data_IF_066536104153
#
_entry.id   IF_066536104153
#
_cell.length_a   1.000
_cell.length_b   1.000
_cell.length_c   1.000
_cell.angle_alpha   90.00
_cell.angle_beta   90.00
_cell.angle_gamma   90.00
#
_symmetry.space_group_name_H-M   'P 1'
#
loop_
_entity.id
_entity.type
_entity.pdbx_description
1 polymer ?
#
# COMPACT_ATOMS: atom_id res chain seq x y z
N UNK A 1 -27.58 4.08 -29.95
CA UNK A 1 -26.70 2.98 -30.10
C UNK A 1 -25.38 3.46 -29.51
N UNK A 2 -25.18 3.31 -28.07
CA UNK A 2 -24.37 3.86 -27.88
C UNK A 2 -22.49 3.14 -27.88
N UNK A 3 -21.97 3.89 -28.38
CA UNK A 3 -20.37 3.39 -29.05
C UNK A 3 -20.25 2.66 -27.77
N UNK A 4 -19.64 1.08 -28.01
CA UNK A 4 -18.85 0.59 -26.51
C UNK A 4 -17.89 0.62 -26.41
N UNK A 5 -17.26 2.16 -26.53
CA UNK A 5 -16.42 2.88 -26.33
C UNK A 5 -16.60 3.90 -25.35
N UNK A 6 -17.87 4.47 -25.45
CA UNK A 6 -18.53 5.15 -24.97
C UNK A 6 -18.93 4.90 -23.64
N UNK A 7 -19.76 3.55 -23.39
CA UNK A 7 -20.24 2.82 -22.61
C UNK A 7 -18.93 2.22 -21.34
N UNK A 8 -17.53 1.78 -21.92
CA UNK A 8 -16.77 1.37 -21.72
C UNK A 8 -16.42 2.37 -20.83
N UNK A 9 -15.97 3.75 -21.40
CA UNK A 9 -15.89 5.29 -20.22
C UNK A 9 -16.26 5.35 -19.72
N UNK A 10 -17.74 5.64 -19.43
CA UNK A 10 -18.81 6.02 -18.36
C UNK A 10 -19.05 4.79 -17.46
N UNK A 11 -18.67 3.38 -17.57
CA UNK A 11 -18.85 2.64 -16.59
C UNK A 11 -17.18 2.74 -16.11
N UNK A 12 -16.12 3.33 -16.60
CA UNK A 12 -15.11 3.47 -15.74
C UNK A 12 -15.10 4.79 -14.75
N UNK A 13 -15.31 5.92 -15.73
CA UNK A 13 -15.14 6.95 -14.88
C UNK A 13 -16.41 7.12 -13.66
N UNK A 14 -17.36 6.26 -13.65
CA UNK A 14 -18.17 6.06 -12.33
C UNK A 14 -17.41 5.45 -11.56
N UNK A 15 -17.15 4.18 -11.57
CA UNK A 15 -16.16 3.12 -10.95
C UNK A 15 -15.31 4.02 -10.13
N UNK A 16 -14.69 4.89 -10.84
CA UNK A 16 -13.45 4.99 -10.28
C UNK A 16 -14.35 6.53 -9.40
N UNK A 17 -15.18 7.27 -9.20
CA UNK A 17 -15.74 7.94 -8.47
C UNK A 17 -16.07 7.71 -7.50
N UNK A 18 -17.24 6.21 -7.46
CA UNK A 18 -17.13 5.36 -6.52
C UNK A 18 -16.33 5.09 -5.43
N UNK A 19 -14.98 4.84 -6.23
CA UNK A 19 -13.68 4.31 -5.36
C UNK A 19 -13.46 5.65 -4.49
N UNK A 20 -13.43 7.34 -5.27
CA UNK A 20 -12.43 8.37 -4.48
C UNK A 20 -13.71 8.54 -3.63
N UNK A 21 -15.53 8.37 -3.75
CA UNK A 21 -16.07 8.79 -2.54
C UNK A 21 -16.15 7.95 -1.18
N UNK A 22 -15.23 6.53 -1.51
CA UNK A 22 -14.66 5.71 -0.12
C UNK A 22 -16.11 5.07 0.42
N UNK A 23 -17.17 5.50 0.13
CA UNK A 23 -18.53 5.23 0.53
C UNK A 23 -18.57 3.47 0.52
N UNK A 24 -18.51 3.15 -0.79
CA UNK A 24 -18.16 2.02 -0.92
C UNK A 24 -16.67 1.00 -0.90
N UNK A 25 -16.75 -0.32 -0.57
CA UNK A 25 -15.08 -0.98 -0.41
C UNK A 25 -14.74 -1.21 -2.09
N UNK A 26 -13.66 -0.47 -2.41
CA UNK A 26 -12.62 -0.32 -3.49
C UNK A 26 -12.83 -1.78 -4.38
N UNK A 27 -13.13 -3.00 -3.96
CA UNK A 27 -13.26 -4.45 -4.24
C UNK A 27 -14.21 -4.76 -4.66
N UNK A 28 -15.12 -3.90 -4.02
CA UNK A 28 -16.69 -4.64 -4.62
C UNK A 28 -16.95 -3.78 -6.08
N UNK A 29 -16.51 -2.37 -5.87
CA UNK A 29 -17.15 -1.53 -7.11
C UNK A 29 -16.02 -2.12 -7.94
N UNK A 30 -14.57 -2.64 -7.69
CA UNK A 30 -13.92 -2.65 -8.95
C UNK A 30 -14.63 -4.31 -9.72
N UNK A 31 -14.75 -5.03 -9.08
CA UNK A 31 -15.67 -6.48 -9.43
C UNK A 31 -16.57 -6.09 -10.07
N UNK A 32 -17.58 -5.21 -9.59
CA UNK A 32 -18.80 -4.89 -10.12
C UNK A 32 -18.80 -4.21 -11.11
N UNK A 33 -17.96 -3.17 -11.56
CA UNK A 33 -17.51 -2.64 -12.63
C UNK A 33 -17.15 -3.60 -13.77
N UNK A 34 -16.06 -4.49 -13.30
CA UNK A 34 -15.42 -5.36 -14.57
C UNK A 34 -16.92 -6.44 -14.93
N UNK A 35 -17.36 -6.97 -14.57
CA UNK A 35 -18.94 -7.61 -14.47
C UNK A 35 -19.70 -6.77 -15.65
N UNK A 36 -20.03 -5.41 -14.81
CA UNK A 36 -21.05 -4.74 -15.97
C UNK A 36 -20.42 -4.77 -17.61
N UNK A 37 -18.85 -4.76 -17.62
CA UNK A 37 -18.35 -4.81 -18.63
C UNK A 37 -18.46 -6.10 -19.81
N UNK A 38 -18.50 -7.18 -18.89
CA UNK A 38 -18.76 -8.08 -19.61
C UNK A 38 -20.45 -8.37 -19.81
N UNK A 39 -21.23 -8.20 -18.92
CA UNK A 39 -22.71 -8.15 -19.24
C UNK A 39 -23.03 -7.39 -20.68
N UNK A 40 -22.24 -5.95 -20.61
CA UNK A 40 -22.73 -5.17 -22.09
C UNK A 40 -22.09 -6.04 -22.89
N UNK A 41 -21.11 -7.26 -22.80
CA UNK A 41 -20.33 -7.82 -24.00
C UNK A 41 -19.28 -6.51 -24.69
N UNK A 42 -18.63 -5.70 -23.74
CA UNK A 42 -17.28 -5.10 -24.07
C UNK A 42 -16.23 -5.94 -24.41
N UNK A 43 -16.82 -6.76 -23.24
CA UNK A 43 -15.44 -7.64 -23.49
C UNK A 43 -15.87 -8.88 -23.02
N UNK A 44 -15.05 -10.26 -23.75
CA UNK A 44 -15.52 -11.33 -23.35
C UNK A 44 -15.18 -11.82 -22.04
N UNK A 45 -15.62 -12.85 -22.01
CA UNK A 45 -14.99 -12.89 -20.35
C UNK A 45 -13.88 -13.52 -20.45
N UNK A 46 -13.34 -14.30 -21.78
CA UNK A 46 -12.23 -15.18 -21.64
C UNK A 46 -10.89 -14.28 -22.01
N UNK A 47 -11.44 -12.88 -22.90
CA UNK A 47 -10.38 -12.19 -22.57
C UNK A 47 -10.20 -10.99 -21.67
N UNK A 48 -11.03 -11.25 -20.59
CA UNK A 48 -10.95 -10.59 -19.15
C UNK A 48 -10.22 -11.28 -18.50
N UNK A 49 -9.95 -12.63 -18.31
CA UNK A 49 -9.39 -13.22 -17.33
C UNK A 49 -7.89 -13.55 -18.21
N UNK A 50 -8.19 -13.34 -19.02
CA UNK A 50 -6.54 -13.23 -20.04
C UNK A 50 -5.60 -12.09 -19.60
N UNK A 51 -6.12 -11.09 -19.09
CA UNK A 51 -5.84 -9.84 -18.91
C UNK A 51 -5.71 -9.97 -17.14
N UNK A 52 -5.71 -10.97 -16.33
CA UNK A 52 -5.60 -11.06 -14.94
C UNK A 52 -3.82 -11.62 -15.01
N UNK A 53 -2.95 -10.83 -14.67
CA UNK A 53 -1.53 -11.54 -14.05
C UNK A 53 -1.88 -12.33 -13.11
N UNK A 54 -1.97 -13.56 -13.28
CA UNK A 54 -1.99 -14.63 -12.06
C UNK A 54 -0.46 -14.25 -11.30
N UNK A 55 0.99 -14.29 -12.19
CA UNK A 55 2.04 -14.45 -11.57
C UNK A 55 1.72 -12.83 -10.59
N UNK A 56 1.95 -12.19 -10.82
CA UNK A 56 1.63 -10.52 -10.15
C UNK A 56 0.65 -10.63 -8.78
N UNK A 57 -0.66 -11.17 -8.51
CA UNK A 57 -1.39 -11.81 -7.91
C UNK A 57 -0.44 -13.20 -6.69
N UNK A 58 0.06 -14.04 -7.49
CA UNK A 58 0.69 -14.88 -6.81
C UNK A 58 1.89 -14.43 -5.70
N UNK A 59 2.64 -13.57 -6.63
CA UNK A 59 3.76 -13.15 -6.12
C UNK A 59 2.95 -12.07 -4.73
N UNK A 60 2.05 -11.33 -4.89
CA UNK A 60 1.28 -10.13 -3.61
C UNK A 60 0.93 -11.43 -3.02
N UNK A 61 0.26 -12.63 -2.99
CA UNK A 61 -0.21 -12.97 -2.01
C UNK A 61 1.23 -13.89 -1.53
N UNK A 62 2.11 -14.11 -1.94
CA UNK A 62 3.28 -14.85 -1.03
C UNK A 62 4.06 -14.20 -0.60
N UNK A 63 3.79 -12.49 -0.84
CA UNK A 63 4.39 -11.79 -0.03
C UNK A 63 3.85 -11.06 0.98
N UNK A 64 2.25 -11.32 0.86
CA UNK A 64 1.36 -11.08 2.26
C UNK A 64 1.55 -11.57 3.07
N UNK A 65 2.11 -12.89 2.73
CA UNK A 65 2.08 -13.98 4.28
C UNK A 65 3.11 -13.67 4.66
N UNK A 66 4.56 -14.03 4.36
CA UNK A 66 5.40 -13.94 4.92
C UNK A 66 5.50 -12.64 5.51
N UNK A 67 5.06 -11.37 5.30
CA UNK A 67 4.78 -10.31 5.94
C UNK A 67 4.38 -10.40 7.28
N UNK A 68 3.17 -11.10 6.86
CA UNK A 68 2.14 -11.25 8.37
C UNK A 68 3.00 -11.84 9.15
N UNK A 69 4.02 -13.16 8.85
CA UNK A 69 4.65 -13.93 9.49
C UNK A 69 5.30 -13.34 10.26
N UNK A 70 6.47 -12.23 9.62
CA UNK A 70 7.10 -11.40 9.71
C UNK A 70 6.98 -10.35 10.86
N UNK A 71 5.85 -9.89 10.79
CA UNK A 71 5.11 -8.85 11.39
C UNK A 71 4.82 -9.06 12.91
N UNK A 72 4.52 -10.66 13.24
CA UNK A 72 3.96 -11.35 14.00
C UNK A 72 5.08 -11.70 15.16
N UNK A 73 6.57 -12.01 14.48
CA UNK A 73 7.82 -11.87 15.28
C UNK A 73 8.35 -10.62 15.96
N UNK A 74 7.47 -9.37 15.60
CA UNK A 74 8.02 -8.05 16.76
C UNK A 74 9.41 -7.12 16.03
N UNK A 75 9.63 -8.06 14.90
CA UNK A 75 11.18 -7.52 14.01
C UNK A 75 11.19 -6.00 14.17
N UNK A 76 9.99 -6.00 13.05
CA UNK A 76 9.50 -4.08 12.85
C UNK A 76 9.55 -3.25 14.12
N UNK A 77 9.19 -3.66 15.17
CA UNK A 77 8.54 -3.28 16.43
C UNK A 77 10.51 -2.89 17.00
N UNK A 78 11.08 -4.49 16.96
CA UNK A 78 12.96 -4.21 17.13
C UNK A 78 13.60 -3.21 16.70
N UNK A 79 13.74 -3.15 15.32
CA UNK A 79 14.30 -2.71 14.38
C UNK A 79 14.18 -0.97 14.61
N UNK A 80 12.63 -0.37 14.92
CA UNK A 80 12.01 1.15 15.17
C UNK A 80 12.37 1.00 16.70
N UNK A 81 12.01 0.29 17.84
CA UNK A 81 12.90 0.62 19.00
C UNK A 81 14.36 1.09 19.25
N UNK A 82 15.29 -0.40 18.18
CA UNK A 82 16.58 -0.27 18.40
C UNK A 82 17.54 0.99 17.37
N UNK A 83 16.65 1.97 16.52
CA UNK A 83 16.70 3.16 15.68
C UNK A 83 16.43 4.48 16.50
N UNK A 84 15.64 4.29 17.31
CA UNK A 84 15.61 5.06 18.82
C UNK A 84 16.26 5.19 19.54
N UNK A 85 17.03 4.46 19.78
CA UNK A 85 17.95 4.21 20.94
C UNK A 85 19.09 4.74 20.48
N UNK A 86 19.58 4.30 19.27
CA UNK A 86 20.82 4.95 18.79
C UNK A 86 21.00 6.44 18.23
N UNK A 87 19.79 6.72 17.88
CA UNK A 87 19.87 8.77 17.90
C UNK A 87 19.53 8.83 19.54
N UNK A 88 19.42 8.48 20.32
CA UNK A 88 19.37 8.92 21.73
C UNK A 88 17.86 9.85 21.88
N UNK A 89 17.18 9.05 21.20
CA UNK A 89 15.85 9.98 20.86
C UNK A 89 15.91 11.62 20.81
N UNK A 90 16.79 11.82 20.30
CA UNK A 90 16.86 13.22 19.44
C UNK A 90 15.97 13.28 18.79
N UNK A 91 14.52 14.46 18.56
CA UNK A 91 13.43 14.14 17.86
C UNK A 91 13.73 14.30 16.17
N UNK A 92 14.64 15.65 16.02
CA UNK A 92 14.81 15.34 14.57
C UNK A 92 15.94 14.10 14.06
N UNK A 93 16.88 13.50 14.66
CA UNK A 93 17.41 12.53 14.06
C UNK A 93 16.25 10.83 14.29
N UNK A 94 15.79 11.11 15.02
CA UNK A 94 14.08 10.30 15.66
C UNK A 94 14.06 10.16 14.16
N UNK A 95 13.36 11.10 13.50
CA UNK A 95 12.15 11.17 12.44
C UNK A 95 13.09 10.60 11.24
N UNK A 96 14.23 11.68 10.96
CA UNK A 96 15.33 10.70 9.90
C UNK A 96 15.55 9.44 9.82
N UNK A 97 16.13 8.89 11.30
CA UNK A 97 16.04 7.62 11.54
C UNK A 97 14.30 6.84 10.90
N UNK A 98 13.67 7.33 11.53
CA UNK A 98 12.40 6.23 11.27
C UNK A 98 11.68 5.97 10.15
N UNK A 99 12.36 7.59 9.00
CA UNK A 99 11.91 7.44 7.74
C UNK A 99 12.73 7.01 6.73
N UNK A 100 14.02 6.77 7.47
CA UNK A 100 14.91 6.21 6.24
C UNK A 100 14.67 4.39 6.56
N UNK A 101 13.86 4.43 7.99
CA UNK A 101 13.76 3.08 7.93
C UNK A 101 12.81 1.91 7.42
N UNK A 102 11.56 3.01 7.60
CA UNK A 102 10.57 3.19 6.66
C UNK A 102 10.89 2.79 5.20
N UNK A 103 11.54 3.76 4.78
CA UNK A 103 11.81 3.49 3.65
C UNK A 103 12.70 2.10 2.57
N UNK A 104 13.63 1.88 3.81
CA UNK A 104 14.46 0.12 3.97
C UNK A 104 13.35 -0.51 3.48
N UNK A 105 12.53 -0.85 4.47
CA UNK A 105 11.33 -1.82 4.47
C UNK A 105 10.60 -1.67 3.61
N UNK A 106 9.95 -0.49 3.51
CA UNK A 106 9.13 -0.46 1.96
C UNK A 106 9.70 -0.77 0.68
N UNK A 107 11.14 -0.86 0.68
CA UNK A 107 11.93 -1.57 -1.01
C UNK A 107 11.63 -2.67 -0.56
N UNK A 108 11.48 -3.44 0.52
CA UNK A 108 11.01 -4.76 0.34
C UNK A 108 9.72 -5.71 0.79
N UNK A 109 8.89 -4.78 1.34
CA UNK A 109 7.53 -4.92 1.71
C UNK A 109 6.46 -3.83 0.79
N UNK A 110 5.36 -4.13 0.23
CA UNK A 110 4.24 -2.97 0.01
C UNK A 110 4.64 -1.91 1.32
N UNK A 111 3.95 -0.33 0.71
CA UNK A 111 4.34 0.84 1.56
C UNK A 111 3.06 0.76 2.57
N UNK A 112 2.25 0.25 2.21
CA UNK A 112 1.06 0.52 3.05
C UNK A 112 1.31 -0.56 4.14
N UNK A 113 1.62 -1.85 4.23
CA UNK A 113 1.80 -2.46 5.46
C UNK A 113 3.18 -2.20 5.96
N UNK A 114 4.07 -1.45 5.15
CA UNK A 114 5.38 -0.78 6.04
C UNK A 114 4.83 0.00 6.49
N UNK A 115 3.68 0.92 6.73
CA UNK A 115 3.14 2.09 7.44
C UNK A 115 2.28 1.60 8.43
N UNK A 116 1.74 1.06 8.33
CA UNK A 116 1.17 -0.06 9.00
C UNK A 116 1.48 -0.50 10.14
N UNK A 117 2.37 -1.30 10.06
CA UNK A 117 3.79 -2.37 11.29
C UNK A 117 4.28 -0.67 11.81
N UNK A 118 4.88 0.07 10.80
CA UNK A 118 5.69 0.94 11.77
C UNK A 118 5.09 2.13 12.66
N UNK A 119 3.70 2.60 12.36
CA UNK A 119 3.13 4.15 12.94
C UNK A 119 2.42 3.08 14.58
N UNK A 120 2.22 2.46 15.03
CA UNK A 120 2.14 2.10 16.49
C UNK A 120 3.15 2.10 16.98
N UNK A 121 4.25 1.84 16.52
CA UNK A 121 5.43 1.83 17.34
C UNK A 121 6.23 3.48 17.15
N UNK A 122 5.62 4.30 16.32
CA UNK A 122 6.36 5.62 16.32
C UNK A 122 4.83 6.68 17.19
N UNK A 123 4.03 6.00 17.28
CA UNK A 123 3.00 6.64 18.64
C UNK A 123 3.75 6.31 19.79
N UNK A 124 3.97 5.11 19.97
CA UNK A 124 4.20 4.69 21.24
C UNK A 124 5.85 5.40 21.57
N UNK A 125 6.84 5.99 20.49
CA UNK A 125 8.13 6.34 20.71
C UNK A 125 8.12 8.03 20.97
N UNK A 126 6.89 8.21 20.10
CA UNK A 126 6.66 9.80 20.40
C UNK A 126 5.97 10.47 21.56
N UNK A 127 4.67 9.73 22.21
CA UNK A 127 4.39 9.36 23.00
C UNK A 127 4.87 9.48 24.27
N UNK A 128 6.30 8.31 24.21
CA UNK A 128 7.30 8.79 25.69
C UNK A 128 7.98 10.32 25.30
N UNK A 129 8.33 10.59 24.65
CA UNK A 129 9.03 11.69 24.44
C UNK A 129 8.30 12.82 24.65
N UNK A 130 6.98 13.04 24.40
CA UNK A 130 6.64 13.97 24.44
C UNK A 130 6.32 14.70 22.90
N UNK A 131 6.54 14.49 22.17
CA UNK A 131 6.88 15.42 21.09
C UNK A 131 5.51 14.80 19.90
N UNK A 132 4.88 16.17 18.77
CA UNK A 132 4.29 15.83 18.33
C UNK A 132 4.57 14.60 16.91
N UNK A 133 3.04 13.75 16.74
CA UNK A 133 3.44 12.90 15.77
C UNK A 133 3.22 12.73 14.50
N UNK A 134 2.61 14.23 14.36
CA UNK A 134 2.10 14.31 13.01
C UNK A 134 3.52 14.47 11.71
N UNK A 135 4.35 15.09 12.32
CA UNK A 135 5.89 15.07 11.28
C UNK A 135 6.59 14.03 11.30
N UNK A 136 6.30 13.13 12.08
CA UNK A 136 7.11 12.07 11.60
C UNK A 136 5.69 10.58 11.09
N UNK A 137 4.75 10.79 11.20
CA UNK A 137 3.90 9.83 10.13
C UNK A 137 4.06 10.44 8.58
N UNK A 138 3.94 11.80 8.56
CA UNK A 138 3.99 12.15 7.02
C UNK A 138 5.30 11.64 6.83
N UNK A 139 6.19 12.24 7.49
CA UNK A 139 7.80 11.22 6.60
C UNK A 139 7.62 10.12 6.64
N UNK A 140 7.05 9.41 7.49
CA UNK A 140 7.16 7.72 6.96
C UNK A 140 6.29 7.65 5.64
N UNK A 141 5.21 8.32 5.78
CA UNK A 141 3.98 7.94 4.56
C UNK A 141 4.95 8.62 3.25
N UNK A 142 5.46 9.31 3.25
CA UNK A 142 6.62 9.58 1.91
C UNK A 142 7.74 9.22 1.82
N UNK A 143 8.52 8.63 2.64
CA UNK A 143 9.39 7.91 2.80
C UNK A 143 8.91 5.78 2.37
N UNK A 144 7.79 5.43 2.79
CA UNK A 144 7.28 4.45 2.05
C UNK A 144 6.91 4.55 0.65
N UNK A 145 6.79 5.42 0.27
CA UNK A 145 6.55 5.31 -1.41
C UNK A 145 7.63 5.78 -1.90
N UNK A 146 8.60 6.68 -1.68
CA UNK A 146 9.80 6.46 -2.00
C UNK A 146 10.55 5.31 -1.83
N UNK A 147 10.69 4.24 -1.18
CA UNK A 147 11.02 3.27 -0.57
C UNK A 147 10.12 2.57 -1.61
N UNK A 148 8.71 2.35 -1.71
CA UNK A 148 8.49 1.35 -2.32
C UNK A 148 8.51 1.61 -4.04
N UNK A 149 8.64 2.53 -4.59
CA UNK A 149 8.81 2.96 -5.94
C UNK A 149 10.35 2.34 -6.39
N UNK A 150 11.34 2.48 -5.65
CA UNK A 150 12.49 1.54 -5.83
C UNK A 150 13.12 0.73 -5.50
N UNK A 151 11.82 -0.75 -5.94
CA UNK A 151 12.39 -2.10 -6.14
C UNK A 151 11.12 -2.47 -6.77
N UNK A 152 10.82 -3.74 -7.81
CA UNK A 152 10.15 -4.32 -8.26
C UNK A 152 9.16 -4.69 -7.05
N UNK A 153 9.56 -4.83 -5.80
CA UNK A 153 8.83 -5.96 -4.96
C UNK A 153 7.86 -5.14 -3.94
N UNK A 154 8.19 -3.31 -3.70
CA UNK A 154 8.00 -2.61 -2.85
C UNK A 154 6.40 -1.88 -3.09
N UNK A 155 6.01 -1.77 -4.48
CA UNK A 155 4.79 -1.52 -4.76
C UNK A 155 4.34 -2.33 -5.93
N UNK A 156 2.82 -2.81 -5.89
CA UNK A 156 2.13 -3.73 -6.65
C UNK A 156 2.56 -3.16 -8.26
N UNK A 157 2.52 -1.42 -8.42
CA UNK A 157 2.13 -1.34 -10.11
C UNK A 157 3.56 -1.54 -10.90
N UNK A 158 4.57 -1.29 -9.72
CA UNK A 158 6.49 -1.94 -10.03
C UNK A 158 6.61 -3.40 -11.18
N UNK A 159 5.29 -4.02 -10.96
CA UNK A 159 5.43 -5.29 -11.32
C UNK A 159 5.50 -5.75 -12.38
N UNK A 160 3.56 -4.96 -12.86
CA UNK A 160 3.27 -5.05 -14.16
C UNK A 160 3.64 -3.77 -15.28
#
# INVERSE_FOLDING_TARGET
>A
MFDSTTLAITIFIVAYALIISEKVHRTIVGIFGAMLMIMFGILSQETAIHHIDFNTLGLLMGMMIIVNITAETGLFNFLAIWAAQKVKAQPMKLLLALATLTAVCSALLDNVTTVLLTVPVTFSITSQLKVDVKPFLMAQILASNIGGTATLVGDPPNIM
#
